data_IF_240090017743
#
_entry.id   IF_240090017743
#
_cell.length_a   1.000
_cell.length_b   1.000
_cell.length_c   1.000
_cell.angle_alpha   90.00
_cell.angle_beta   90.00
_cell.angle_gamma   90.00
#
_symmetry.space_group_name_H-M   'P 1'
#
loop_
_entity.id
_entity.type
_entity.pdbx_description
1 polymer ?
#
# COMPACT_ATOMS: atom_id res chain seq x y z
N UNK A 1 -73.47 29.70 21.81
CA UNK A 1 -72.11 30.49 21.31
C UNK A 1 -70.80 30.58 22.37
N UNK A 2 -70.15 30.45 21.98
CA UNK A 2 -69.25 30.85 20.11
C UNK A 2 -68.32 28.68 20.45
N UNK A 3 -67.70 28.51 19.44
CA UNK A 3 -66.78 26.95 18.64
C UNK A 3 -65.66 26.88 19.49
N UNK A 4 -65.72 25.76 19.66
CA UNK A 4 -64.36 25.32 19.80
C UNK A 4 -63.65 25.09 18.87
N UNK A 5 -63.12 25.71 17.98
CA UNK A 5 -62.31 25.45 16.73
C UNK A 5 -60.83 24.27 17.29
N UNK A 6 -61.36 23.16 16.19
CA UNK A 6 -60.62 22.04 16.53
C UNK A 6 -59.63 22.21 15.68
N UNK A 7 -58.32 22.54 16.06
CA UNK A 7 -57.11 23.07 15.40
C UNK A 7 -56.29 22.01 15.02
N UNK A 8 -56.80 20.83 13.73
CA UNK A 8 -55.82 19.78 13.65
C UNK A 8 -54.67 20.31 12.57
N UNK A 9 -53.76 20.85 13.38
CA UNK A 9 -52.43 21.39 12.75
C UNK A 9 -51.87 20.33 12.10
N UNK A 10 -51.67 20.13 10.35
CA UNK A 10 -51.68 18.94 9.58
C UNK A 10 -49.87 18.55 10.50
N UNK A 11 -50.16 17.25 10.64
CA UNK A 11 -48.89 16.99 11.35
C UNK A 11 -48.11 15.88 10.00
N UNK A 12 -48.43 15.93 8.90
CA UNK A 12 -48.05 15.76 7.40
C UNK A 12 -46.81 15.91 7.18
N UNK A 13 -46.19 17.61 6.88
CA UNK A 13 -45.41 17.63 6.15
C UNK A 13 -43.77 17.87 7.47
N UNK A 14 -44.23 17.69 8.59
CA UNK A 14 -42.57 17.67 9.46
C UNK A 14 -41.63 15.89 9.47
N UNK A 15 -42.47 15.30 8.99
CA UNK A 15 -41.85 13.71 8.64
C UNK A 15 -41.33 13.45 7.77
N UNK A 16 -41.79 14.30 6.59
CA UNK A 16 -40.93 13.85 5.36
C UNK A 16 -39.91 14.65 5.22
N UNK A 17 -39.78 16.20 5.92
CA UNK A 17 -38.98 17.15 5.85
C UNK A 17 -37.62 16.49 6.57
N UNK A 18 -38.13 15.58 7.71
CA UNK A 18 -37.24 15.56 8.82
C UNK A 18 -36.84 14.08 8.66
N UNK A 19 -37.00 13.03 7.73
CA UNK A 19 -36.60 12.14 7.13
C UNK A 19 -35.64 12.56 5.62
N UNK A 20 -36.05 13.38 5.38
CA UNK A 20 -34.85 14.20 4.60
C UNK A 20 -34.00 14.64 4.51
N UNK A 21 -33.56 15.62 5.62
CA UNK A 21 -32.55 15.78 6.52
C UNK A 21 -31.53 14.66 6.93
N UNK A 22 -31.78 13.56 7.82
CA UNK A 22 -31.84 12.81 8.02
C UNK A 22 -30.61 11.90 6.70
N UNK A 23 -31.82 11.43 5.78
CA UNK A 23 -31.00 10.83 4.98
C UNK A 23 -30.03 11.65 4.22
N UNK A 24 -30.16 12.86 4.16
CA UNK A 24 -29.15 13.90 3.47
C UNK A 24 -27.94 14.34 4.55
N UNK A 25 -27.90 13.60 5.83
CA UNK A 25 -26.71 13.92 6.80
C UNK A 25 -26.13 12.68 6.53
N UNK A 26 -26.82 11.27 6.50
CA UNK A 26 -26.45 9.85 6.18
C UNK A 26 -25.62 10.29 5.18
N UNK A 27 -25.91 10.41 3.85
CA UNK A 27 -25.55 10.71 1.98
C UNK A 27 -24.23 11.65 2.58
N UNK A 28 -23.93 12.65 3.28
CA UNK A 28 -23.11 13.66 3.63
C UNK A 28 -21.98 13.41 4.04
N UNK A 29 -22.24 12.19 5.65
CA UNK A 29 -21.35 11.56 6.51
C UNK A 29 -20.50 10.24 5.65
N UNK A 30 -21.66 9.32 4.98
CA UNK A 30 -21.12 8.03 4.07
C UNK A 30 -19.73 8.96 3.02
N UNK A 31 -20.43 10.01 2.37
CA UNK A 31 -19.23 10.52 1.57
C UNK A 31 -18.17 11.47 1.61
N UNK A 32 -18.11 12.02 2.96
CA UNK A 32 -17.01 12.36 3.76
C UNK A 32 -16.15 11.25 3.99
N UNK A 33 -16.57 9.96 4.80
CA UNK A 33 -15.97 8.70 5.00
C UNK A 33 -15.19 8.60 3.69
N UNK A 34 -15.61 8.34 3.01
CA UNK A 34 -14.85 8.13 1.27
C UNK A 34 -14.17 9.06 0.99
N UNK A 35 -14.89 10.33 1.18
CA UNK A 35 -13.45 11.59 0.68
C UNK A 35 -11.98 11.58 1.66
N UNK A 36 -12.84 11.47 2.86
CA UNK A 36 -11.30 11.49 4.11
C UNK A 36 -10.41 10.36 3.92
N UNK A 37 -11.16 8.99 3.72
CA UNK A 37 -10.62 8.19 3.33
C UNK A 37 -9.28 7.97 1.92
N UNK A 38 -9.90 8.40 0.62
CA UNK A 38 -9.46 8.36 -0.13
C UNK A 38 -7.83 9.56 -0.13
N UNK A 39 -8.09 10.33 0.37
CA UNK A 39 -7.27 11.33 0.79
C UNK A 39 -6.00 10.79 1.79
N UNK A 40 -6.50 9.94 2.90
CA UNK A 40 -5.63 8.96 3.83
C UNK A 40 -4.68 8.27 3.18
N UNK A 41 -5.27 7.36 2.15
CA UNK A 41 -4.61 6.25 1.26
C UNK A 41 -3.45 6.99 0.76
N UNK A 42 -3.90 8.47 -0.16
CA UNK A 42 -3.01 8.91 -1.09
C UNK A 42 -1.86 9.35 -0.09
N UNK A 43 -1.94 9.91 1.18
CA UNK A 43 -0.93 10.69 1.73
C UNK A 43 -0.06 9.49 2.45
N UNK A 44 -0.45 8.07 2.47
CA UNK A 44 0.40 6.85 3.13
C UNK A 44 1.22 6.38 2.00
N UNK A 45 0.31 5.91 0.62
CA UNK A 45 0.88 5.61 -0.41
C UNK A 45 0.58 6.35 -1.49
N UNK A 46 1.53 7.45 -1.86
CA UNK A 46 1.81 8.67 -2.83
C UNK A 46 1.83 7.71 -4.22
N UNK A 47 2.91 6.45 -4.62
CA UNK A 47 2.73 5.86 -5.27
C UNK A 47 2.41 4.80 -5.73
N UNK A 48 0.53 4.82 -5.46
CA UNK A 48 -0.01 3.57 -6.04
C UNK A 48 -0.54 3.25 -7.74
N UNK A 49 0.64 4.14 -8.43
CA UNK A 49 0.80 4.69 -9.51
C UNK A 49 1.54 5.58 -10.28
N UNK A 50 3.43 4.95 -9.67
CA UNK A 50 4.37 5.85 -9.87
C UNK A 50 4.58 6.22 -11.84
N UNK A 51 4.86 7.44 -12.13
CA UNK A 51 5.79 7.45 -13.05
C UNK A 51 6.67 6.26 -13.85
N UNK A 52 6.43 6.03 -14.49
CA UNK A 52 7.56 5.10 -14.91
C UNK A 52 7.95 5.60 -16.55
N UNK A 53 8.99 4.73 -16.90
CA UNK A 53 9.51 5.17 -18.27
C UNK A 53 10.55 3.94 -18.71
N UNK A 54 10.25 3.52 -20.19
CA UNK A 54 11.37 2.90 -20.75
C UNK A 54 12.24 3.53 -22.15
N UNK A 55 13.30 3.39 -21.70
CA UNK A 55 14.05 3.90 -23.08
C UNK A 55 14.42 2.84 -24.24
N UNK A 56 14.38 3.50 -25.53
CA UNK A 56 15.11 2.55 -26.59
C UNK A 56 15.89 1.63 -26.19
N UNK A 57 16.87 1.99 -24.71
CA UNK A 57 18.37 1.32 -25.15
C UNK A 57 17.90 -0.02 -23.79
N UNK A 58 16.45 0.06 -23.23
CA UNK A 58 15.76 -0.86 -22.26
C UNK A 58 16.04 -0.76 -21.22
N UNK A 59 16.62 0.50 -20.63
CA UNK A 59 16.46 1.21 -19.60
C UNK A 59 15.35 1.29 -18.33
N UNK A 60 14.85 0.69 -17.70
CA UNK A 60 13.38 1.12 -17.16
C UNK A 60 13.53 2.49 -15.53
N UNK A 61 12.71 3.07 -15.95
CA UNK A 61 12.54 4.02 -14.74
C UNK A 61 11.54 4.08 -13.83
N UNK A 62 11.81 4.14 -12.52
CA UNK A 62 10.46 4.54 -11.47
C UNK A 62 10.86 5.85 -10.80
N UNK A 63 9.41 6.44 -10.90
CA UNK A 63 9.58 7.82 -10.06
C UNK A 63 9.07 7.85 -8.66
N UNK A 64 9.22 7.31 -7.41
CA UNK A 64 8.79 7.83 -6.34
C UNK A 64 9.08 8.48 -5.59
N UNK A 65 7.41 9.58 -5.09
CA UNK A 65 7.63 10.06 -3.54
C UNK A 65 7.26 10.16 -2.96
N UNK A 66 8.37 11.04 -1.75
CA UNK A 66 8.12 10.38 -0.75
C UNK A 66 6.81 10.69 -0.08
N UNK A 67 6.35 10.03 1.13
CA UNK A 67 5.20 10.02 1.76
C UNK A 67 5.06 10.69 2.95
N UNK A 68 3.93 11.42 3.69
CA UNK A 68 4.37 12.31 5.01
C UNK A 68 4.67 11.55 5.83
N UNK A 69 5.17 10.58 5.62
CA UNK A 69 5.82 9.96 7.25
C UNK A 69 7.49 10.05 6.95
N UNK A 70 7.61 10.37 5.94
CA UNK A 70 9.14 9.93 5.31
C UNK A 70 9.68 8.58 4.61
N UNK A 71 8.95 7.67 4.32
CA UNK A 71 9.27 6.89 3.86
C UNK A 71 8.78 6.42 2.21
N UNK A 72 9.65 5.78 1.51
CA UNK A 72 8.61 5.51 0.17
C UNK A 72 7.92 4.33 0.27
N UNK A 73 6.78 4.30 -0.02
CA UNK A 73 5.59 3.55 -0.02
C UNK A 73 5.06 3.14 -1.31
N UNK A 74 5.31 1.85 -2.39
CA UNK A 74 4.36 1.77 -3.80
C UNK A 74 4.14 0.74 -3.61
N UNK A 75 2.58 0.74 -4.89
CA UNK A 75 2.08 -0.59 -4.91
C UNK A 75 2.67 -1.49 -6.52
N UNK A 76 2.59 -2.53 -5.85
CA UNK A 76 3.08 -3.87 -7.00
C UNK A 76 2.85 -5.13 -7.06
N UNK A 77 3.51 -6.11 -7.37
CA UNK A 77 2.65 -7.24 -7.19
C UNK A 77 4.03 -8.57 -6.62
N UNK A 78 3.92 -9.33 -6.59
CA UNK A 78 4.93 -10.59 -6.28
C UNK A 78 3.88 -11.65 -6.80
N UNK A 79 4.73 -13.01 -7.50
CA UNK A 79 4.27 -13.79 -8.18
C UNK A 79 2.67 -13.59 -8.02
N UNK A 80 2.15 -12.28 -8.89
CA UNK A 80 0.96 -11.98 -9.45
C UNK A 80 -0.01 -11.65 -8.49
N UNK A 81 0.39 -11.66 -7.30
CA UNK A 81 -0.33 -11.18 -6.04
C UNK A 81 0.30 -9.75 -5.54
N UNK A 82 -0.63 -8.79 -5.60
CA UNK A 82 -0.82 -7.27 -5.21
C UNK A 82 -0.39 -7.40 -4.32
N UNK A 83 1.03 -5.85 -3.85
CA UNK A 83 1.76 -6.24 -2.68
C UNK A 83 1.78 -4.42 -2.42
N UNK A 84 1.85 -3.81 -1.19
CA UNK A 84 2.78 -2.54 -0.90
C UNK A 84 3.94 -2.41 -0.60
N UNK A 85 5.43 -1.93 -1.18
CA UNK A 85 5.90 -1.90 -0.88
C UNK A 85 6.50 -0.69 -0.19
N UNK A 86 7.09 -1.20 1.24
CA UNK A 86 8.13 -0.08 1.82
C UNK A 86 9.41 -0.60 1.81
N UNK A 87 10.28 0.51 0.78
CA UNK A 87 11.50 0.45 0.82
C UNK A 87 12.14 0.68 2.17
N UNK A 88 12.93 -0.28 2.15
CA UNK A 88 14.24 -0.12 3.52
C UNK A 88 15.66 -1.04 3.16
N UNK A 89 16.33 0.39 3.09
CA UNK A 89 17.74 0.41 3.27
C UNK A 89 18.35 -0.94 4.20
N UNK A 90 17.72 -1.40 5.00
CA UNK A 90 18.32 -1.58 6.54
C UNK A 90 17.94 -3.06 6.66
N UNK A 91 16.65 -3.10 6.03
CA UNK A 91 16.69 -5.18 5.49
C UNK A 91 17.80 -5.60 4.65
N UNK A 92 18.11 -6.49 5.01
CA UNK A 92 19.11 -7.62 4.32
C UNK A 92 17.96 -8.15 2.77
N UNK A 93 16.97 -8.41 3.17
CA UNK A 93 16.10 -9.60 1.61
C UNK A 93 14.67 -8.70 1.82
N UNK A 94 13.96 -9.08 0.95
CA UNK A 94 12.83 -8.82 1.18
C UNK A 94 11.89 -9.72 2.17
N UNK A 95 11.63 -9.13 2.96
CA UNK A 95 10.98 -9.28 4.07
C UNK A 95 9.06 -9.89 3.94
N UNK A 96 8.85 -10.69 4.20
CA UNK A 96 7.48 -10.93 3.84
C UNK A 96 6.36 -11.26 5.07
N UNK A 97 4.97 -10.91 5.17
CA UNK A 97 4.42 -11.57 6.45
C UNK A 97 3.90 -12.91 5.78
N UNK A 98 3.50 -13.84 6.96
CA UNK A 98 2.97 -15.39 6.83
C UNK A 98 1.91 -15.23 5.73
N UNK A 99 0.95 -14.02 6.10
CA UNK A 99 -0.72 -14.80 5.17
C UNK A 99 -0.77 -14.11 3.82
N UNK A 100 0.70 -13.27 3.30
CA UNK A 100 1.03 -12.64 2.55
C UNK A 100 2.00 -13.56 1.16
N UNK A 101 2.58 -13.92 2.40
CA UNK A 101 3.48 -15.65 1.78
C UNK A 101 2.43 -16.53 1.55
N UNK A 102 1.79 -17.20 2.05
CA UNK A 102 0.57 -17.84 1.87
C UNK A 102 -0.16 -17.63 0.36
N UNK A 103 -0.61 -16.52 0.36
CA UNK A 103 -1.24 -15.95 -0.87
C UNK A 103 -0.83 -15.70 -2.26
N UNK A 104 1.01 -15.67 -1.83
CA UNK A 104 1.68 -15.71 -2.79
C UNK A 104 2.58 -17.08 -3.40
N UNK A 105 1.91 -18.03 -2.76
CA UNK A 105 2.29 -19.71 -3.11
C UNK A 105 3.79 -19.62 -2.50
N UNK A 106 4.56 -18.62 -1.59
CA UNK A 106 6.24 -18.59 -1.06
C UNK A 106 6.21 -19.58 -0.48
N UNK A 107 6.69 -20.54 -0.29
CA UNK A 107 7.49 -21.66 0.65
C UNK A 107 8.10 -21.04 1.67
N UNK A 108 7.93 -22.05 3.20
CA UNK A 108 9.13 -21.40 3.76
C UNK A 108 10.63 -22.35 4.11
N UNK A 109 11.30 -21.85 3.85
CA UNK A 109 12.76 -22.75 3.73
C UNK A 109 13.68 -22.41 5.18
N UNK A 110 14.83 -22.55 5.11
CA UNK A 110 15.63 -22.41 6.11
C UNK A 110 15.06 -21.23 7.18
N UNK A 111 14.73 -22.25 8.27
CA UNK A 111 15.13 -20.94 10.15
C UNK A 111 16.39 -20.41 9.96
N UNK A 112 16.42 -19.01 10.14
CA UNK A 112 17.50 -18.27 10.37
C UNK A 112 16.97 -16.78 11.17
N UNK A 113 18.11 -16.64 12.28
CA UNK A 113 18.18 -15.43 12.51
C UNK A 113 18.23 -14.19 12.24
N UNK A 114 16.97 -13.38 12.28
CA UNK A 114 16.84 -11.75 11.80
C UNK A 114 17.35 -10.84 13.27
N UNK A 115 18.48 -9.80 13.27
CA UNK A 115 17.72 -8.81 13.66
C UNK A 115 17.12 -7.54 13.35
N UNK A 116 16.05 -7.19 14.32
CA UNK A 116 15.20 -6.26 13.83
C UNK A 116 15.06 -4.89 14.94
N UNK A 117 14.25 -4.01 15.34
CA UNK A 117 14.49 -3.01 15.67
C UNK A 117 13.41 -3.62 17.16
N UNK A 118 13.09 -4.73 17.08
CA UNK A 118 12.68 -5.24 18.25
C UNK A 118 13.10 -6.44 18.85
N UNK A 119 14.24 -6.85 18.09
CA UNK A 119 15.65 -7.39 18.88
C UNK A 119 15.45 -8.89 17.95
N UNK A 120 15.95 -9.92 18.31
CA UNK A 120 16.42 -10.93 17.35
C UNK A 120 15.24 -12.16 17.27
N UNK A 121 14.93 -11.97 15.93
CA UNK A 121 13.36 -12.99 15.58
C UNK A 121 13.99 -14.68 14.54
N UNK A 122 13.43 -15.35 14.26
CA UNK A 122 13.51 -16.27 13.64
C UNK A 122 12.57 -15.84 12.62
N UNK A 123 13.18 -15.85 11.10
CA UNK A 123 12.72 -15.83 9.72
C UNK A 123 13.00 -16.72 9.18
N UNK A 124 11.97 -17.57 8.14
CA UNK A 124 12.04 -18.54 7.38
C UNK A 124 12.34 -17.58 6.06
N UNK A 125 13.51 -18.42 4.96
CA UNK A 125 14.18 -18.08 3.88
C UNK A 125 13.38 -18.41 2.91
N UNK A 126 12.68 -17.74 1.92
CA UNK A 126 12.09 -17.71 0.62
C UNK A 126 12.58 -17.37 -0.45
N UNK A 127 11.88 -17.89 -1.60
CA UNK A 127 12.37 -17.41 -2.96
C UNK A 127 11.05 -16.86 -3.30
N UNK A 128 11.39 -15.22 -4.23
CA UNK A 128 9.76 -14.85 -4.87
C UNK A 128 10.40 -15.06 -5.95
N UNK A 129 9.44 -15.72 -7.45
CA UNK A 129 9.96 -16.15 -8.63
C UNK A 129 9.83 -14.91 -9.26
N UNK A 130 8.41 -13.88 -8.83
CA UNK A 130 8.63 -12.61 -9.43
C UNK A 130 8.22 -11.43 -8.56
N UNK A 131 8.79 -10.05 -8.93
CA UNK A 131 8.47 -9.23 -8.37
C UNK A 131 8.78 -8.16 -9.56
N UNK A 132 7.80 -7.11 -8.98
CA UNK A 132 6.73 -5.69 -10.28
C UNK A 132 6.98 -4.70 -9.59
N UNK A 133 7.68 -3.88 -9.90
CA UNK A 133 7.03 -2.37 -9.43
C UNK A 133 7.12 -1.50 -10.66
N UNK A 134 5.54 -1.15 -11.06
CA UNK A 134 5.52 -0.55 -12.14
C UNK A 134 6.20 -0.99 -13.50
N UNK A 135 7.31 -0.43 -14.21
CA UNK A 135 8.01 -1.06 -15.22
C UNK A 135 9.20 -1.90 -14.92
N UNK A 136 9.83 -1.65 -13.48
CA UNK A 136 11.11 -2.68 -13.22
C UNK A 136 9.96 -3.75 -13.03
N UNK A 137 10.81 -4.82 -13.16
CA UNK A 137 10.23 -6.90 -12.79
C UNK A 137 12.01 -7.49 -12.63
N UNK A 138 11.65 -8.32 -11.11
CA UNK A 138 12.89 -8.92 -10.78
C UNK A 138 12.35 -10.15 -11.17
N UNK A 139 12.97 -11.23 -11.12
CA UNK A 139 13.39 -12.39 -11.10
C UNK A 139 13.90 -13.09 -10.14
N UNK A 140 13.66 -13.95 -9.34
CA UNK A 140 14.38 -14.93 -8.50
C UNK A 140 14.85 -13.95 -7.96
N UNK A 141 13.69 -13.19 -6.65
CA UNK A 141 14.65 -12.36 -5.65
C UNK A 141 14.37 -13.09 -4.63
N UNK A 142 15.23 -13.15 -3.81
CA UNK A 142 15.40 -13.52 -2.13
C UNK A 142 14.77 -12.93 -1.17
N UNK A 143 14.10 -13.71 -0.43
CA UNK A 143 13.13 -12.83 0.71
C UNK A 143 13.41 -13.57 1.78
N UNK A 144 12.40 -13.23 3.05
CA UNK A 144 11.96 -13.79 4.14
C UNK A 144 10.82 -13.56 4.46
N UNK A 145 10.43 -15.61 5.45
CA UNK A 145 9.34 -14.93 5.46
C UNK A 145 9.32 -14.42 7.34
N UNK A 146 8.35 -13.45 7.63
CA UNK A 146 8.86 -12.72 9.13
C UNK A 146 7.62 -13.03 9.51
N UNK A 147 7.29 -13.61 10.88
CA UNK A 147 6.00 -13.96 11.99
C UNK A 147 5.60 -12.88 12.74
N UNK A 148 6.55 -12.07 12.74
CA UNK A 148 6.68 -10.89 13.14
C UNK A 148 5.85 -9.73 12.26
N UNK A 149 5.71 -10.07 11.26
CA UNK A 149 4.76 -8.59 10.35
C UNK A 149 3.49 -9.45 10.08
N UNK A 150 2.85 -8.74 9.66
CA UNK A 150 1.32 -8.84 9.37
C UNK A 150 0.67 -7.52 8.05
N UNK A 151 -0.14 -8.27 7.76
CA UNK A 151 -0.90 -7.55 6.59
C UNK A 151 -0.41 -6.99 5.26
N UNK A 152 -0.27 -6.74 4.40
CA UNK A 152 0.01 -6.40 2.92
C UNK A 152 0.73 -6.00 2.60
N UNK A 153 1.97 -5.27 3.84
CA UNK A 153 3.02 -4.34 3.38
C UNK A 153 4.76 -5.25 3.47
N UNK A 154 5.10 -5.28 2.51
CA UNK A 154 6.41 -5.79 2.13
C UNK A 154 7.63 -4.87 1.96
N UNK A 155 8.55 -5.47 2.91
CA UNK A 155 10.16 -4.25 3.23
C UNK A 155 10.68 -4.94 2.26
N UNK A 156 11.31 -3.99 1.02
CA UNK A 156 11.42 -3.99 -0.21
C UNK A 156 13.66 -3.64 0.55
N UNK A 157 13.88 -5.18 0.72
CA UNK A 157 15.63 -4.75 1.24
C UNK A 157 16.50 -4.93 0.08
N UNK A 158 17.73 -4.80 0.46
CA UNK A 158 19.10 -4.90 -0.15
C UNK A 158 19.02 -6.46 -1.38
N UNK A 159 18.11 -7.23 -1.35
CA UNK A 159 17.93 -8.38 -2.15
C UNK A 159 17.70 -7.87 -3.78
N UNK A 160 16.81 -6.58 -3.50
CA UNK A 160 16.46 -6.15 -4.56
C UNK A 160 16.95 -4.73 -4.90
N UNK A 161 17.21 -4.19 -3.95
CA UNK A 161 17.81 -2.98 -4.18
C UNK A 161 19.83 -2.83 -4.80
N UNK A 162 20.29 -3.66 -4.53
CA UNK A 162 21.65 -3.92 -5.14
C UNK A 162 21.53 -4.38 -6.60
N UNK A 163 20.33 -4.68 -7.20
CA UNK A 163 19.89 -5.13 -8.68
C UNK A 163 19.97 -3.82 -8.95
N UNK A 164 19.10 -2.88 -8.85
CA UNK A 164 18.96 -1.81 -9.45
C UNK A 164 19.73 -0.46 -8.91
N UNK A 165 19.63 0.49 -9.92
CA UNK A 165 20.37 1.91 -8.93
C UNK A 165 19.19 2.68 -8.77
N UNK A 166 19.06 3.38 -7.70
CA UNK A 166 18.24 4.37 -6.99
C UNK A 166 19.35 5.61 -6.65
N UNK A 167 18.26 6.36 -6.88
CA UNK A 167 19.40 7.90 -6.23
C UNK A 167 18.23 8.95 -5.30
N UNK A 168 18.41 9.52 -4.46
CA UNK A 168 17.35 10.08 -3.67
C UNK A 168 17.81 11.70 -3.95
N UNK A 169 16.78 12.49 -4.67
CA UNK A 169 16.68 14.17 -4.51
C UNK A 169 15.36 14.74 -3.91
N UNK A 170 16.04 15.16 -3.04
CA UNK A 170 15.18 16.01 -1.87
C UNK A 170 13.46 14.66 -1.48
N UNK A 171 12.86 14.69 -1.97
CA UNK A 171 11.85 13.98 -1.75
C UNK A 171 11.29 12.93 -2.35
N UNK A 172 11.88 13.19 -3.73
CA UNK A 172 12.44 11.91 -4.65
C UNK A 172 12.70 10.76 -5.10
N UNK A 173 12.23 9.74 -4.70
CA UNK A 173 13.90 8.86 -5.23
C UNK A 173 12.77 8.09 -6.87
N UNK A 174 14.38 8.29 -7.47
CA UNK A 174 14.51 7.16 -8.65
C UNK A 174 15.00 6.05 -8.53
N UNK A 175 14.20 5.27 -9.19
CA UNK A 175 14.85 3.54 -9.20
C UNK A 175 15.24 3.20 -10.99
N UNK A 176 16.39 2.59 -10.98
CA UNK A 176 16.63 2.77 -12.50
C UNK A 176 16.76 0.93 -12.62
N UNK A 177 16.25 0.44 -13.81
CA UNK A 177 16.61 -0.95 -13.85
C UNK A 177 17.52 -1.26 -15.17
N UNK A 178 18.67 -1.71 -15.43
CA UNK A 178 19.41 -1.54 -16.49
C UNK A 178 19.30 -3.42 -17.37
N UNK A 179 19.33 -2.99 -18.49
CA UNK A 179 18.73 -4.67 -18.94
C UNK A 179 20.39 -5.65 -18.83
N UNK A 180 20.22 -6.68 -18.65
CA UNK A 180 21.14 -7.93 -18.32
C UNK A 180 21.91 -7.71 -19.68
N UNK A 181 23.15 -7.18 -19.36
CA UNK A 181 23.94 -7.16 -20.40
C UNK A 181 25.40 -8.74 -20.92
#
# INVERSE_FOLDING_TARGET
MPKQLNNKHNAAGRNLGQGMLIASFVIALLGMTFFFDSQLMNQINPNSNPESSESSAGVREVILQRNRQGHYVTSGSINDVEVIFLLDTGATDVAISPELAAKAGLQPGNATQASTANGIITVYSTNIDSLSISSISLENVNGSINPGMSGETILLGMSVLKEIEFSQRGSILTLRQYPET
#
